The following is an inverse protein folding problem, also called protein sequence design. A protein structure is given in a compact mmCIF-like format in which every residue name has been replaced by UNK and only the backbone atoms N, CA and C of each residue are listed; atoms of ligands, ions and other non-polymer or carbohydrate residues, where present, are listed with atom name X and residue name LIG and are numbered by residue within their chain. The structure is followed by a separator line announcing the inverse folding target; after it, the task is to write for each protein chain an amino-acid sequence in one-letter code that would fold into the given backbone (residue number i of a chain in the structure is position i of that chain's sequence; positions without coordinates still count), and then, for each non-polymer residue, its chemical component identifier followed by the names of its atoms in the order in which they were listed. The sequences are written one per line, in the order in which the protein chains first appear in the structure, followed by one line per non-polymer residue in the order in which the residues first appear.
data_IF_604873345856
#
_entry.id   IF_604873345856
#
_cell.length_a   1.000
_cell.length_b   1.000
_cell.length_c   1.000
_cell.angle_alpha   90.00
_cell.angle_beta   90.00
_cell.angle_gamma   90.00
#
_symmetry.space_group_name_H-M   'P 1'
#
loop_
_entity.id
_entity.type
_entity.pdbx_description
1 polymer ?
#
# COMPACT_ATOMS: atom_id res chain seq x y z
N UNK A 1 -49.08 9.43 10.13
CA UNK A 1 -47.62 9.85 10.20
C UNK A 1 -47.19 9.67 8.99
N UNK A 2 -46.01 10.89 9.04
CA UNK A 2 -45.84 11.34 7.27
C UNK A 2 -44.28 10.23 7.15
N UNK A 3 -44.21 9.60 6.20
CA UNK A 3 -43.24 8.59 6.40
C UNK A 3 -41.85 9.51 5.52
N UNK A 4 -40.87 9.50 5.90
CA UNK A 4 -39.92 10.30 5.40
C UNK A 4 -39.02 9.36 4.39
N UNK A 5 -39.13 9.21 3.31
CA UNK A 5 -38.05 8.27 2.58
C UNK A 5 -36.78 9.15 2.63
N UNK A 6 -35.39 8.22 2.49
CA UNK A 6 -34.26 8.74 2.92
C UNK A 6 -33.71 8.26 1.12
N UNK A 7 -32.72 9.19 0.39
CA UNK A 7 -32.94 8.21 -0.95
C UNK A 7 -31.18 8.69 -0.58
N UNK A 8 -30.42 7.28 -0.73
CA UNK A 8 -29.15 6.97 -0.31
C UNK A 8 -28.47 7.10 -1.76
N UNK A 9 -27.87 8.28 -2.55
CA UNK A 9 -26.84 7.97 -3.58
C UNK A 9 -26.16 7.55 -3.64
N UNK A 10 -25.99 6.37 -4.20
CA UNK A 10 -23.67 5.56 -4.42
C UNK A 10 -23.54 5.87 -5.88
N UNK A 11 -22.43 7.33 -5.57
CA UNK A 11 -21.60 7.37 -6.50
C UNK A 11 -20.88 6.62 -7.01
N UNK A 12 -20.93 5.86 -8.26
CA UNK A 12 -20.02 5.04 -8.95
C UNK A 12 -18.90 5.72 -9.66
N UNK A 13 -17.74 6.06 -8.45
CA UNK A 13 -16.89 6.41 -9.74
C UNK A 13 -15.75 5.67 -10.37
N UNK A 14 -15.76 5.66 -11.98
CA UNK A 14 -15.11 4.99 -12.50
C UNK A 14 -13.92 5.44 -12.79
N UNK A 15 -12.82 4.27 -12.09
CA UNK A 15 -11.71 4.91 -12.77
C UNK A 15 -11.03 4.31 -14.34
N UNK A 16 -10.90 4.98 -14.88
CA UNK A 16 -10.35 5.43 -16.58
C UNK A 16 -8.79 4.39 -16.53
N UNK A 17 -8.62 3.60 -16.49
CA UNK A 17 -7.29 2.73 -16.23
C UNK A 17 -6.82 3.55 -18.16
N UNK A 18 -6.53 3.84 -18.07
CA UNK A 18 -5.41 4.06 -19.44
C UNK A 18 -4.55 3.00 -19.74
N UNK A 19 -4.75 2.02 -20.19
CA UNK A 19 -3.42 0.94 -20.52
C UNK A 19 -3.20 1.29 -21.82
N UNK A 20 -1.68 1.77 -21.18
CA UNK A 20 -1.06 1.89 -22.41
C UNK A 20 0.04 0.63 -22.06
N UNK A 21 0.68 0.34 -23.08
CA UNK A 21 1.86 -0.74 -23.47
C UNK A 21 2.47 -0.77 -22.12
N UNK A 22 2.13 -1.75 -21.27
CA UNK A 22 2.77 -1.85 -20.11
C UNK A 22 4.33 -2.36 -20.52
N UNK A 23 5.51 -1.34 -20.49
CA UNK A 23 6.61 -1.50 -19.83
C UNK A 23 6.45 -1.54 -18.50
N UNK A 24 6.94 -2.85 -17.76
CA UNK A 24 6.98 -2.90 -16.56
C UNK A 24 7.60 -2.15 -15.80
N UNK A 25 6.62 -0.77 -15.25
CA UNK A 25 7.52 0.36 -14.89
C UNK A 25 8.88 -0.26 -13.59
N UNK A 26 9.59 0.58 -14.20
CA UNK A 26 10.92 0.24 -13.48
C UNK A 26 11.26 0.20 -12.21
N UNK A 27 10.15 0.79 -11.62
CA UNK A 27 9.73 1.12 -9.80
C UNK A 27 8.63 0.31 -10.36
N UNK A 28 8.23 -0.06 -8.67
CA UNK A 28 7.05 0.02 -8.42
C UNK A 28 6.30 -0.41 -7.13
N UNK A 29 5.50 0.63 -6.60
CA UNK A 29 5.14 0.03 -5.13
C UNK A 29 3.83 0.35 -4.58
N UNK A 30 3.38 -0.82 -3.71
CA UNK A 30 2.03 -1.31 -3.31
C UNK A 30 2.31 -1.01 -1.94
N UNK A 31 1.59 -0.10 -1.16
CA UNK A 31 1.20 -0.44 0.29
C UNK A 31 -0.39 -0.25 0.53
N UNK A 32 -0.60 -0.69 1.95
CA UNK A 32 -1.80 -0.96 2.24
C UNK A 32 -2.17 -1.13 3.69
N UNK A 33 -3.41 -1.56 3.87
CA UNK A 33 -3.88 -2.66 5.17
C UNK A 33 -4.20 -3.59 4.78
N UNK A 34 -4.58 -4.32 5.23
CA UNK A 34 -5.36 -5.91 5.93
C UNK A 34 -5.61 -5.40 6.78
N UNK A 35 -6.42 -6.45 7.13
CA UNK A 35 -7.60 -6.99 8.34
C UNK A 35 -6.82 -6.18 9.89
N UNK A 36 -5.64 -7.43 9.84
CA UNK A 36 -4.68 -7.30 10.81
C UNK A 36 -3.26 -6.82 10.61
N UNK A 37 -2.96 -6.31 9.62
CA UNK A 37 -1.43 -6.18 9.00
C UNK A 37 -1.65 -4.82 8.35
N UNK A 38 -0.25 -4.03 8.19
CA UNK A 38 -0.09 -3.16 7.08
C UNK A 38 1.13 -3.88 6.26
N UNK A 39 1.28 -3.36 5.23
CA UNK A 39 2.59 -3.99 4.27
C UNK A 39 2.73 -2.76 2.81
N UNK A 40 4.16 -3.09 3.23
CA UNK A 40 4.54 -2.04 2.11
C UNK A 40 5.76 -2.83 1.10
N UNK A 41 5.30 -2.93 -0.11
CA UNK A 41 5.96 -4.13 -1.42
C UNK A 41 6.85 -3.12 -2.62
N UNK A 42 8.30 -2.74 -2.38
CA UNK A 42 8.61 -2.26 -2.93
C UNK A 42 9.23 -2.98 -4.38
N UNK A 43 9.23 -2.13 -5.75
CA UNK A 43 10.28 -3.02 -6.49
C UNK A 43 11.01 -2.02 -7.10
N UNK A 44 12.75 -2.38 -7.29
CA UNK A 44 13.49 -1.65 -8.39
C UNK A 44 13.75 -2.28 -9.05
N UNK A 45 14.04 -2.06 -10.10
CA UNK A 45 14.82 -2.64 -11.32
C UNK A 45 16.37 -2.95 -11.11
N UNK A 46 16.78 -2.22 -11.10
CA UNK A 46 18.31 -1.67 -11.29
C UNK A 46 19.57 -1.15 -9.86
N UNK A 47 18.58 -1.24 -8.70
CA UNK A 47 18.77 -0.74 -7.72
C UNK A 47 18.69 -1.77 -6.16
N UNK A 48 19.69 -1.93 -5.65
CA UNK A 48 19.11 -2.13 -4.45
C UNK A 48 18.38 -1.54 -3.62
N UNK A 49 17.23 -1.88 -2.95
CA UNK A 49 16.36 -1.15 -1.97
C UNK A 49 15.49 -1.50 -0.70
N UNK A 50 14.67 -0.89 -0.11
CA UNK A 50 13.70 -1.01 0.90
C UNK A 50 12.57 -0.84 0.73
N UNK A 51 11.95 -1.92 1.69
CA UNK A 51 10.54 -1.49 2.10
C UNK A 51 10.34 -1.66 3.32
N UNK A 52 9.91 -0.31 4.36
CA UNK A 52 9.64 -0.19 5.66
C UNK A 52 8.37 0.05 5.64
N UNK A 53 7.74 -0.46 7.06
CA UNK A 53 6.39 -0.27 7.11
C UNK A 53 6.06 -0.67 9.12
N UNK A 54 5.66 1.09 9.37
CA UNK A 54 5.76 1.25 10.97
C UNK A 54 4.41 1.11 11.38
N UNK A 55 4.19 0.65 12.20
CA UNK A 55 2.92 0.66 13.15
C UNK A 55 3.10 1.82 14.23
N UNK A 56 2.29 3.02 13.62
CA UNK A 56 2.43 4.49 14.65
C UNK A 56 1.58 3.95 16.43
N UNK A 57 1.20 3.57 16.47
CA UNK A 57 -0.05 2.80 17.56
C UNK A 57 1.30 2.22 18.19
N UNK A 58 1.90 1.16 17.86
CA UNK A 58 2.97 0.43 18.64
C UNK A 58 4.19 0.84 18.54
N UNK A 59 4.66 1.19 17.70
CA UNK A 59 6.56 1.82 17.16
C UNK A 59 6.76 0.28 16.75
N UNK A 60 6.26 -0.79 16.25
CA UNK A 60 6.48 -1.73 15.58
C UNK A 60 6.93 -1.60 14.29
N UNK A 61 8.00 -2.04 13.62
CA UNK A 61 8.20 -2.29 12.55
C UNK A 61 8.58 -3.36 11.58
N UNK A 62 8.62 -3.51 10.59
CA UNK A 62 8.54 -4.38 9.40
C UNK A 62 9.56 -3.83 8.50
N UNK A 63 10.96 -4.80 8.12
CA UNK A 63 11.71 -4.24 7.17
C UNK A 63 12.07 -5.22 6.15
N UNK A 64 12.11 -4.97 4.92
CA UNK A 64 13.03 -5.99 3.89
C UNK A 64 13.64 -5.21 2.92
N UNK A 65 14.89 -5.76 2.88
CA UNK A 65 16.20 -5.53 1.62
C UNK A 65 16.54 -5.95 0.91
N UNK A 66 16.30 -5.96 -0.30
CA UNK A 66 16.93 -6.74 -1.35
C UNK A 66 17.35 -6.40 -2.50
N UNK A 67 17.82 -6.71 -3.49
CA UNK A 67 19.20 -6.45 -4.39
C UNK A 67 18.07 -6.02 -5.48
N UNK A 68 18.25 -5.38 -7.14
CA UNK A 68 18.02 -4.94 -8.28
C UNK A 68 17.11 -6.11 -8.82
N UNK A 69 15.80 -5.95 -9.38
CA UNK A 69 15.08 -6.93 -10.05
C UNK A 69 14.28 -7.74 -8.95
N UNK A 70 14.33 -7.85 -8.20
CA UNK A 70 13.04 -8.28 -6.67
C UNK A 70 12.36 -7.51 -5.92
N UNK A 71 11.35 -8.17 -5.56
CA UNK A 71 10.21 -7.31 -4.96
C UNK A 71 11.03 -7.23 -2.96
N UNK A 72 11.09 -5.91 -2.58
CA UNK A 72 11.33 -5.66 -0.89
C UNK A 72 9.64 -5.96 -0.44
N UNK A 73 9.41 -6.59 0.72
CA UNK A 73 8.18 -6.87 1.31
C UNK A 73 8.22 -6.48 2.52
N UNK A 74 7.60 -5.84 3.39
CA UNK A 74 7.57 -5.40 4.73
C UNK A 74 6.29 -5.39 5.01
N UNK A 75 5.85 -6.14 6.28
CA UNK A 75 4.53 -6.27 7.03
C UNK A 75 5.00 -6.05 8.55
N UNK A 76 3.78 -5.24 8.87
CA UNK A 76 4.05 -5.37 10.61
C UNK A 76 2.12 -5.68 10.67
N UNK A 77 1.95 -6.25 12.19
CA UNK A 77 0.91 -6.52 12.74
C UNK A 77 0.11 -5.44 13.11
N UNK A 78 -1.05 -5.03 13.30
CA UNK A 78 -1.94 -4.12 13.80
C UNK A 78 -3.26 -4.53 13.90
N UNK A 79 -4.08 -3.64 14.58
CA UNK A 79 -5.47 -3.51 14.51
C UNK A 79 -6.15 -3.17 13.58
N UNK A 80 -7.43 -3.15 13.36
CA UNK A 80 -8.03 -2.56 12.24
C UNK A 80 -8.02 -0.94 11.95
N UNK A 81 -8.07 -0.11 13.15
CA UNK A 81 -8.05 1.10 13.47
C UNK A 81 -7.10 1.96 13.66
N UNK A 82 -5.61 1.16 13.72
CA UNK A 82 -4.19 1.79 14.00
C UNK A 82 -3.44 1.99 12.56
N UNK A 83 -3.32 3.64 12.74
CA UNK A 83 -2.19 3.98 11.76
C UNK A 83 -0.88 3.77 11.72
N UNK A 84 -0.72 3.39 10.40
CA UNK A 84 1.12 2.93 10.06
C UNK A 84 1.73 3.90 9.31
N UNK A 85 2.67 3.68 8.95
CA UNK A 85 3.62 4.73 8.10
C UNK A 85 4.02 3.68 7.06
N UNK A 86 4.45 4.07 5.87
CA UNK A 86 4.91 3.60 4.83
C UNK A 86 6.35 3.95 4.04
N UNK A 87 7.22 3.47 3.65
CA UNK A 87 8.21 4.25 3.22
C UNK A 87 8.93 3.08 2.11
N UNK A 88 9.87 4.07 1.42
CA UNK A 88 10.93 2.82 0.70
C UNK A 88 12.16 3.88 0.43
N UNK A 89 12.83 3.00 -0.07
CA UNK A 89 14.72 3.92 -0.45
C UNK A 89 14.81 3.21 -1.27
N UNK A 90 15.78 3.33 -2.20
CA UNK A 90 16.99 2.55 -3.23
C UNK A 90 18.48 3.79 -3.14
N UNK A 91 19.30 2.54 -3.52
CA UNK A 91 20.68 3.48 -3.93
C UNK A 91 21.65 2.55 -4.96
#
# INVERSE_FOLDING_TARGET
MKTKTLILALSATTMIAAGGLSVKAAESWNYGYGISTAYSNYHHSSKTHTATVTNNNTGRSGKDQQGAGVWAKAVVGRNIIEKCTFYYNYW
#
